data_IF_903046040896
#
_entry.id   IF_903046040896
#
_cell.length_a   1.000
_cell.length_b   1.000
_cell.length_c   1.000
_cell.angle_alpha   90.00
_cell.angle_beta   90.00
_cell.angle_gamma   90.00
#
_symmetry.space_group_name_H-M   'P 1'
#
loop_
_entity.id
_entity.type
_entity.pdbx_description
1 polymer ?
#
# COMPACT_ATOMS: atom_id res chain seq x y z
N UNK A 1 -53.34 24.37 16.09
CA UNK A 1 -52.96 24.56 14.97
C UNK A 1 -51.43 23.30 14.48
N UNK A 2 -51.58 22.57 13.88
CA UNK A 2 -51.31 21.28 13.71
C UNK A 2 -50.68 21.92 12.01
N UNK A 3 -49.47 21.54 11.76
CA UNK A 3 -49.20 21.29 10.20
C UNK A 3 -47.91 20.64 10.41
N UNK A 4 -47.77 18.90 10.02
CA UNK A 4 -46.88 18.00 9.29
C UNK A 4 -46.33 18.69 8.17
N UNK A 5 -44.63 18.25 8.80
CA UNK A 5 -43.55 18.55 7.50
C UNK A 5 -44.08 17.45 6.67
N UNK A 6 -44.34 17.83 4.93
CA UNK A 6 -44.59 16.57 4.16
C UNK A 6 -42.68 15.83 3.60
N UNK A 7 -42.80 14.60 3.59
CA UNK A 7 -42.12 13.92 3.06
C UNK A 7 -42.02 14.03 1.54
N UNK A 8 -41.26 14.34 0.61
CA UNK A 8 -41.43 14.40 -0.36
C UNK A 8 -40.24 12.38 -1.12
N UNK A 9 -41.21 11.66 -1.52
CA UNK A 9 -40.29 10.57 -1.68
C UNK A 9 -39.82 10.79 -2.99
N UNK A 10 -38.59 10.73 -3.59
CA UNK A 10 -38.41 10.72 -5.24
C UNK A 10 -38.70 9.11 -6.09
N UNK A 11 -39.04 9.48 -6.75
CA UNK A 11 -40.36 8.42 -7.59
C UNK A 11 -38.42 7.85 -8.53
N UNK A 12 -38.60 6.97 -8.63
CA UNK A 12 -37.58 6.66 -9.85
C UNK A 12 -38.59 6.05 -11.02
N UNK A 13 -38.49 6.21 -12.37
CA UNK A 13 -39.25 5.57 -13.38
C UNK A 13 -38.58 4.72 -14.06
N UNK A 14 -38.87 3.50 -14.30
CA UNK A 14 -38.36 2.92 -15.00
C UNK A 14 -38.24 3.02 -16.68
N UNK A 15 -37.17 3.08 -17.26
CA UNK A 15 -36.64 2.81 -18.67
C UNK A 15 -35.62 1.63 -19.03
N UNK A 16 -36.19 0.69 -20.16
CA UNK A 16 -35.76 0.19 -21.33
C UNK A 16 -34.56 -0.68 -20.83
N UNK A 17 -35.29 -2.50 -20.29
CA UNK A 17 -34.41 -3.73 -20.65
C UNK A 17 -34.40 -3.59 -22.11
N UNK A 18 -32.67 -3.62 -21.84
CA UNK A 18 -32.00 -3.98 -23.43
C UNK A 18 -31.20 -5.80 -23.04
N UNK A 19 -31.52 -6.63 -24.25
CA UNK A 19 -31.79 -7.59 -24.47
C UNK A 19 -30.34 -7.88 -23.81
N UNK A 20 -29.66 -9.18 -23.36
CA UNK A 20 -28.69 -9.98 -23.59
C UNK A 20 -29.13 -11.03 -24.92
N UNK A 21 -28.35 -10.93 -25.48
CA UNK A 21 -27.86 -11.80 -26.51
C UNK A 21 -26.36 -11.44 -27.58
N UNK A 22 -25.69 -12.74 -27.29
CA UNK A 22 -24.45 -12.64 -28.85
C UNK A 22 -23.18 -11.81 -28.43
N UNK A 23 -22.66 -12.46 -27.72
CA UNK A 23 -21.05 -12.44 -27.74
C UNK A 23 -20.29 -13.53 -29.00
N UNK A 24 -20.04 -13.29 -29.91
CA UNK A 24 -20.08 -14.10 -30.90
C UNK A 24 -17.95 -14.37 -30.02
N UNK A 25 -17.56 -15.10 -30.14
CA UNK A 25 -16.22 -15.92 -29.48
C UNK A 25 -15.71 -16.14 -31.09
N UNK A 26 -14.36 -14.95 -31.39
CA UNK A 26 -13.35 -15.35 -32.22
C UNK A 26 -12.40 -16.42 -31.69
N UNK A 27 -12.54 -17.35 -33.46
CA UNK A 27 -11.68 -18.77 -33.03
C UNK A 27 -10.32 -18.65 -33.86
N UNK A 28 -9.67 -19.20 -33.23
CA UNK A 28 -8.10 -18.66 -33.07
C UNK A 28 -7.73 -19.32 -35.19
N UNK A 29 -6.58 -18.92 -35.70
CA UNK A 29 -6.36 -19.79 -36.65
C UNK A 29 -5.08 -19.47 -37.34
N UNK A 30 -4.46 -20.60 -36.78
CA UNK A 30 -2.74 -20.20 -37.45
C UNK A 30 -2.34 -20.37 -38.63
N UNK A 31 -1.62 -19.04 -39.18
CA UNK A 31 -0.85 -18.90 -39.67
C UNK A 31 1.03 -18.95 -40.25
N UNK A 32 1.32 -20.15 -40.73
CA UNK A 32 2.62 -19.76 -40.83
C UNK A 32 3.46 -18.98 -41.92
N UNK A 33 4.33 -18.38 -41.85
CA UNK A 33 5.67 -18.24 -42.96
C UNK A 33 6.14 -16.87 -42.96
N UNK A 34 7.40 -16.66 -43.65
CA UNK A 34 8.84 -16.76 -43.48
C UNK A 34 9.51 -15.83 -42.99
N UNK A 35 10.85 -16.37 -42.81
CA UNK A 35 11.78 -15.09 -42.11
C UNK A 35 12.66 -14.25 -43.60
N UNK A 36 12.77 -13.42 -43.51
CA UNK A 36 14.30 -12.63 -44.18
C UNK A 36 14.63 -11.49 -43.05
N UNK A 37 15.46 -11.42 -43.61
CA UNK A 37 16.85 -9.90 -42.83
C UNK A 37 16.97 -9.10 -42.29
N UNK A 38 17.37 -8.55 -41.30
CA UNK A 38 17.95 -7.16 -40.67
C UNK A 38 18.37 -6.25 -41.66
N UNK A 39 17.52 -5.26 -41.78
CA UNK A 39 19.01 -4.06 -42.44
C UNK A 39 18.66 -3.12 -40.89
N UNK A 40 20.31 -2.87 -40.11
CA UNK A 40 20.95 -1.97 -39.85
C UNK A 40 20.88 -0.85 -40.07
N UNK A 41 20.19 0.35 -38.88
CA UNK A 41 20.33 1.50 -39.13
C UNK A 41 20.83 2.04 -37.57
N UNK A 42 21.67 2.75 -37.44
CA UNK A 42 22.46 3.32 -36.20
C UNK A 42 21.91 4.35 -35.42
N UNK A 43 22.16 4.70 -34.32
CA UNK A 43 22.24 5.95 -33.46
C UNK A 43 20.90 6.50 -32.39
N UNK A 44 20.32 5.89 -32.83
CA UNK A 44 19.65 6.12 -31.27
C UNK A 44 19.60 5.60 -29.64
N UNK A 45 20.18 6.17 -28.95
CA UNK A 45 20.30 5.99 -27.53
C UNK A 45 19.25 5.08 -27.32
N UNK A 46 19.67 3.62 -27.15
CA UNK A 46 18.99 2.64 -26.56
C UNK A 46 18.90 3.12 -24.65
N UNK A 47 18.05 3.59 -25.07
CA UNK A 47 17.17 3.56 -23.17
C UNK A 47 16.36 2.20 -23.24
N UNK A 48 17.05 1.33 -22.64
CA UNK A 48 16.87 0.23 -22.38
C UNK A 48 16.59 0.52 -21.17
N UNK A 49 15.15 -0.22 -20.79
CA UNK A 49 14.24 0.21 -19.50
C UNK A 49 14.93 -1.34 -18.76
N UNK A 50 16.15 -0.70 -17.81
CA UNK A 50 16.80 -1.65 -16.89
C UNK A 50 15.64 -1.27 -15.72
N UNK A 51 15.08 -2.29 -15.30
CA UNK A 51 14.56 -2.02 -13.72
C UNK A 51 16.06 -2.77 -12.98
N UNK A 52 16.20 -2.31 -11.52
CA UNK A 52 17.42 -2.24 -10.69
C UNK A 52 17.69 -3.62 -10.37
N UNK A 53 16.72 -4.76 -10.87
CA UNK A 53 17.29 -5.88 -10.36
C UNK A 53 17.38 -6.91 -11.76
N UNK A 54 17.48 -6.68 -12.44
CA UNK A 54 18.29 -6.82 -13.80
C UNK A 54 19.69 -7.16 -14.37
N UNK A 55 20.47 -6.34 -13.48
CA UNK A 55 21.95 -6.31 -12.91
C UNK A 55 22.01 -7.44 -12.21
N UNK A 56 23.40 -8.28 -12.73
CA UNK A 56 24.08 -8.88 -11.58
C UNK A 56 23.89 -7.80 -10.30
N UNK A 57 23.99 -8.72 -9.00
CA UNK A 57 24.43 -7.75 -8.06
C UNK A 57 26.09 -7.33 -8.17
N UNK A 58 26.61 -6.54 -8.40
CA UNK A 58 27.56 -5.84 -8.20
C UNK A 58 28.15 -5.02 -6.72
N UNK A 59 27.40 -5.43 -6.24
CA UNK A 59 27.11 -4.80 -4.50
C UNK A 59 27.16 -5.77 -3.72
N UNK A 60 27.96 -5.55 -2.56
CA UNK A 60 28.18 -6.76 -1.58
C UNK A 60 26.89 -7.01 -1.01
N UNK A 61 26.82 -7.77 -0.10
CA UNK A 61 26.12 -8.09 0.72
C UNK A 61 25.67 -6.66 1.45
N UNK A 62 26.39 -6.38 2.20
CA UNK A 62 25.68 -4.97 3.18
C UNK A 62 25.65 -3.75 1.94
N UNK A 63 25.86 -3.88 0.45
CA UNK A 63 25.21 -2.75 -0.28
C UNK A 63 23.92 -2.76 -0.58
N UNK A 64 23.26 -4.48 -0.85
CA UNK A 64 21.51 -5.03 -0.71
C UNK A 64 21.09 -4.66 0.29
N UNK A 65 21.23 -4.78 1.38
CA UNK A 65 20.50 -3.98 2.48
C UNK A 65 20.04 -2.76 2.38
N UNK A 66 20.67 -1.62 1.84
CA UNK A 66 20.79 -0.10 1.48
C UNK A 66 20.01 0.19 0.56
N UNK A 67 19.68 -0.82 -0.40
CA UNK A 67 18.64 -1.00 -1.18
C UNK A 67 17.27 -0.42 -0.85
N UNK A 68 16.58 0.53 -1.36
CA UNK A 68 14.45 0.96 -0.96
C UNK A 68 14.26 -0.18 -1.04
N UNK A 69 13.73 -0.94 -0.28
CA UNK A 69 12.49 -1.62 0.10
C UNK A 69 11.66 -1.59 -1.31
N UNK A 70 10.63 -0.69 -2.01
CA UNK A 70 10.09 -0.49 -3.11
C UNK A 70 11.16 -0.09 -4.14
N UNK A 71 11.82 -1.21 -4.70
CA UNK A 71 12.08 -0.94 -5.70
C UNK A 71 11.64 -1.42 -7.25
N UNK A 72 11.37 -0.93 -7.94
CA UNK A 72 10.58 -1.45 -9.51
C UNK A 72 11.47 -2.57 -10.07
N UNK A 73 10.43 -3.76 -9.72
CA UNK A 73 11.39 -5.07 -10.94
C UNK A 73 10.30 -5.93 -11.90
N UNK A 74 10.68 -6.49 -12.55
CA UNK A 74 10.20 -7.55 -13.13
C UNK A 74 9.39 -8.82 -11.96
N UNK A 75 10.28 -8.88 -11.27
CA UNK A 75 9.85 -10.00 -9.91
C UNK A 75 9.30 -9.24 -9.42
N UNK A 76 9.47 -8.82 -8.19
CA UNK A 76 8.63 -7.88 -7.05
C UNK A 76 7.64 -7.15 -7.58
N UNK A 77 7.64 -6.52 -9.02
CA UNK A 77 6.89 -5.46 -9.16
C UNK A 77 6.99 -4.25 -8.06
N UNK A 78 5.38 -3.82 -7.41
CA UNK A 78 5.47 -2.99 -6.42
C UNK A 78 5.66 -3.25 -5.40
N UNK A 79 5.75 -4.88 -5.04
CA UNK A 79 6.16 -5.44 -3.60
C UNK A 79 7.48 -4.69 -3.10
N UNK A 80 7.62 -4.90 -1.73
CA UNK A 80 9.50 -4.62 -1.25
C UNK A 80 10.09 -5.87 -1.87
N UNK A 81 11.00 -5.70 -2.06
CA UNK A 81 12.27 -6.68 -2.51
C UNK A 81 12.40 -7.63 -1.58
N UNK A 82 12.21 -7.74 -0.07
CA UNK A 82 12.45 -8.30 0.72
C UNK A 82 11.45 -8.86 1.71
N UNK A 83 10.99 -9.97 1.93
CA UNK A 83 9.96 -10.26 2.89
C UNK A 83 10.24 -9.51 4.06
N UNK A 84 9.09 -8.87 4.85
CA UNK A 84 8.90 -7.40 5.86
C UNK A 84 9.49 -8.13 6.86
N UNK A 85 10.20 -7.42 7.96
CA UNK A 85 11.06 -7.87 9.04
C UNK A 85 9.63 -8.04 9.72
N UNK A 86 9.30 -9.45 10.77
CA UNK A 86 8.71 -9.61 11.31
C UNK A 86 8.87 -9.89 12.90
N UNK A 87 10.04 -10.14 13.01
CA UNK A 87 10.97 -9.83 14.36
C UNK A 87 11.71 -8.42 14.80
N UNK A 88 11.59 -7.84 15.45
CA UNK A 88 12.18 -6.77 15.58
C UNK A 88 13.88 -6.98 16.39
N UNK A 89 14.60 -6.26 16.32
CA UNK A 89 16.00 -6.34 17.13
C UNK A 89 15.45 -5.99 19.06
N UNK A 90 15.98 -7.15 19.78
CA UNK A 90 16.02 -7.06 21.06
C UNK A 90 15.58 -5.43 21.87
N UNK A 91 16.13 -4.29 21.36
CA UNK A 91 16.13 -2.57 21.74
C UNK A 91 14.93 -2.36 21.45
N UNK A 92 14.26 -3.38 20.76
CA UNK A 92 12.50 -2.59 20.49
C UNK A 92 11.62 -3.66 21.54
N UNK A 93 11.87 -4.62 21.99
CA UNK A 93 11.33 -5.36 22.92
C UNK A 93 9.65 -4.64 23.37
N UNK A 94 9.90 -3.47 24.33
CA UNK A 94 8.80 -2.44 24.61
C UNK A 94 7.85 -2.08 23.38
N UNK A 95 8.37 -1.72 21.94
CA UNK A 95 7.42 -1.50 21.25
C UNK A 95 6.48 -2.44 20.93
N UNK A 96 7.56 -3.53 20.33
CA UNK A 96 6.84 -4.68 19.81
C UNK A 96 5.80 -5.34 21.13
N UNK A 97 6.26 -5.58 22.20
CA UNK A 97 5.43 -6.00 23.44
C UNK A 97 4.16 -5.12 23.65
N UNK A 98 3.85 -3.57 23.12
CA UNK A 98 2.98 -2.83 23.18
C UNK A 98 1.89 -3.05 22.06
N UNK A 99 2.81 -3.25 21.00
CA UNK A 99 1.94 -3.23 19.52
C UNK A 99 0.88 -4.66 19.73
N UNK A 100 1.92 -5.74 20.17
CA UNK A 100 1.24 -6.99 20.32
C UNK A 100 -0.32 -7.16 21.20
N UNK A 101 -0.03 -6.42 22.06
CA UNK A 101 -1.47 -6.12 23.25
C UNK A 101 -2.31 -5.17 23.05
N UNK A 102 -2.00 -4.62 22.11
CA UNK A 102 -2.90 -2.61 21.41
C UNK A 102 -3.91 -3.36 21.37
N UNK A 103 -4.18 -4.50 20.14
CA UNK A 103 -5.53 -4.81 19.39
C UNK A 103 -6.48 -4.75 20.05
N UNK A 104 -7.93 -4.33 19.88
CA UNK A 104 -8.97 -4.67 20.28
C UNK A 104 -9.49 -5.40 20.66
N UNK A 105 -9.06 -6.53 19.72
CA UNK A 105 -9.05 -8.05 20.41
C UNK A 105 -7.93 -8.87 20.39
N UNK A 106 -7.91 -9.46 21.55
CA UNK A 106 -6.44 -10.18 21.79
C UNK A 106 -6.83 -11.55 21.75
N UNK A 107 -5.67 -12.51 21.29
CA UNK A 107 -5.80 -13.81 21.41
C UNK A 107 -4.60 -14.28 21.78
N UNK A 108 -4.60 -15.97 22.29
CA UNK A 108 -3.84 -16.82 22.58
C UNK A 108 -2.83 -17.25 21.00
N UNK A 109 -1.85 -17.21 21.01
CA UNK A 109 -0.78 -17.53 19.86
C UNK A 109 -0.76 -18.49 19.53
N UNK A 110 -1.05 -19.34 20.43
CA UNK A 110 -1.06 -21.07 20.63
C UNK A 110 -2.25 -21.86 20.01
N UNK A 111 -3.47 -21.13 20.40
CA UNK A 111 -4.73 -21.62 20.29
C UNK A 111 -5.98 -20.98 18.94
N UNK A 112 -4.95 -19.94 19.00
CA UNK A 112 -5.76 -18.82 18.28
C UNK A 112 -7.13 -18.69 18.58
N UNK A 113 -7.12 -18.65 20.16
CA UNK A 113 -8.59 -18.18 21.08
C UNK A 113 -8.47 -17.11 21.00
N UNK A 114 -9.46 -16.09 21.23
CA UNK A 114 -9.51 -14.95 21.76
C UNK A 114 -9.75 -14.95 23.11
N UNK A 115 -8.61 -14.20 23.90
CA UNK A 115 -8.48 -14.43 25.38
C UNK A 115 -9.18 -13.20 25.93
N UNK A 116 -9.37 -12.02 25.17
CA UNK A 116 -9.58 -11.07 25.85
C UNK A 116 -9.89 -9.65 25.29
N UNK A 117 -9.88 -8.45 25.57
CA UNK A 117 -9.97 -7.48 24.98
C UNK A 117 -8.71 -6.81 25.24
N UNK A 118 -7.99 -6.31 24.29
CA UNK A 118 -6.60 -5.69 24.29
C UNK A 118 -6.90 -4.21 24.58
N UNK A 119 -5.19 -3.41 24.56
CA UNK A 119 -5.78 -1.56 25.05
C UNK A 119 -6.31 -0.88 24.63
N UNK A 120 -6.49 -0.84 23.51
CA UNK A 120 -7.21 -0.33 22.23
C UNK A 120 -8.57 -0.45 22.83
N UNK A 121 -9.58 -1.69 23.38
CA UNK A 121 -10.81 -1.74 23.60
C UNK A 121 -10.79 -1.44 24.81
N UNK A 122 -9.97 -1.51 26.22
CA UNK A 122 -9.92 -0.95 27.07
C UNK A 122 -9.91 1.21 27.23
N UNK A 123 -9.06 1.20 26.60
CA UNK A 123 -8.78 2.96 26.03
C UNK A 123 -7.69 3.29 27.37
N UNK A 124 -6.84 1.59 27.13
CA UNK A 124 -5.44 1.88 28.23
C UNK A 124 -3.91 2.26 27.01
N UNK A 125 -4.18 2.36 25.66
CA UNK A 125 -2.90 2.72 25.10
C UNK A 125 -2.27 3.87 25.19
N UNK A 126 -3.11 4.47 25.30
CA UNK A 126 -2.34 5.98 25.65
C UNK A 126 -1.57 5.92 26.66
N UNK A 127 -2.23 5.54 27.93
CA UNK A 127 -1.27 5.29 29.25
C UNK A 127 -0.22 4.19 29.13
N UNK A 128 -0.22 3.50 28.16
CA UNK A 128 1.24 2.14 28.17
C UNK A 128 1.74 2.87 27.11
N UNK A 129 1.58 3.86 26.10
CA UNK A 129 2.91 4.60 26.03
C UNK A 129 3.66 5.45 26.86
N UNK A 130 2.68 6.21 26.89
CA UNK A 130 3.37 7.26 28.14
C UNK A 130 4.27 6.36 29.14
N UNK A 131 3.67 5.74 29.88
CA UNK A 131 4.62 4.90 30.98
C UNK A 131 5.44 3.79 30.59
N UNK A 132 5.02 3.16 29.09
CA UNK A 132 6.55 1.89 28.82
C UNK A 132 7.45 2.50 28.18
N UNK A 133 6.88 3.27 27.11
CA UNK A 133 7.93 4.24 26.18
C UNK A 133 8.50 5.39 26.54
N UNK A 134 10.03 5.73 26.50
CA UNK A 134 10.80 6.47 27.30
C UNK A 134 11.58 7.85 26.04
N UNK A 135 11.03 9.40 26.24
CA UNK A 135 11.99 10.20 25.45
C UNK A 135 13.12 9.99 24.95
N UNK A 136 13.98 9.67 25.69
CA UNK A 136 15.26 8.93 25.74
C UNK A 136 15.64 7.88 26.15
N UNK A 137 15.01 6.70 25.50
CA UNK A 137 14.89 5.19 26.10
C UNK A 137 15.94 4.97 25.04
N UNK A 138 15.90 3.20 25.51
CA UNK A 138 16.75 2.72 24.32
C UNK A 138 16.20 2.57 22.87
N UNK A 139 14.97 2.51 22.94
CA UNK A 139 14.48 2.60 21.37
C UNK A 139 14.72 3.59 20.44
N UNK A 140 14.51 5.09 21.07
CA UNK A 140 15.15 6.05 20.58
C UNK A 140 16.93 6.35 20.00
N UNK A 141 17.50 5.60 21.05
CA UNK A 141 18.95 5.37 20.63
C UNK A 141 18.66 4.27 20.01
N UNK A 142 18.40 3.46 19.48
CA UNK A 142 18.27 2.41 18.80
C UNK A 142 17.86 2.01 17.41
N UNK A 143 16.89 3.46 17.22
CA UNK A 143 16.57 4.36 15.67
C UNK A 143 17.97 4.95 15.15
N UNK A 144 18.32 5.54 15.97
CA UNK A 144 19.60 6.15 15.17
C UNK A 144 20.33 5.17 14.97
N UNK A 145 20.82 3.87 15.76
CA UNK A 145 21.59 3.13 15.09
C UNK A 145 21.04 2.39 13.92
N UNK A 146 19.62 1.89 13.71
CA UNK A 146 19.02 1.72 12.55
C UNK A 146 19.51 2.61 11.48
N UNK A 147 19.09 3.99 11.33
CA UNK A 147 19.59 4.81 10.45
C UNK A 147 20.92 4.56 9.88
N UNK A 148 21.52 4.84 10.86
CA UNK A 148 23.17 4.81 10.81
C UNK A 148 23.54 3.51 10.14
N UNK A 149 23.08 2.33 9.98
CA UNK A 149 23.33 1.09 10.00
C UNK A 149 23.03 1.29 8.22
N UNK A 150 21.73 1.73 7.84
CA UNK A 150 21.42 2.15 6.31
C UNK A 150 20.44 0.78 6.06
N UNK A 151 19.98 -0.13 6.85
CA UNK A 151 19.29 -1.44 6.45
C UNK A 151 18.40 -0.91 6.28
N UNK A 152 17.53 -0.60 5.01
CA UNK A 152 16.24 -0.63 4.30
C UNK A 152 15.13 -1.54 5.00
N UNK A 153 15.47 -3.07 5.29
CA UNK A 153 14.56 -3.49 5.90
C UNK A 153 14.05 -3.05 7.33
N UNK A 154 15.16 -3.12 8.56
CA UNK A 154 14.81 -2.56 9.51
C UNK A 154 14.13 -2.25 9.48
N UNK A 155 14.36 -0.65 8.74
CA UNK A 155 14.12 0.79 8.77
C UNK A 155 12.36 1.01 8.42
N UNK A 156 12.40 -0.10 7.00
CA UNK A 156 10.56 0.00 6.61
C UNK A 156 10.14 -0.94 8.13
N UNK A 157 10.59 -1.93 8.83
CA UNK A 157 9.80 -2.54 9.61
C UNK A 157 9.75 -1.48 10.82
N UNK A 158 10.62 -0.70 11.02
CA UNK A 158 10.47 0.53 12.40
C UNK A 158 9.45 1.56 12.13
N UNK A 159 9.59 1.51 10.57
CA UNK A 159 8.74 3.07 10.15
C UNK A 159 6.80 2.13 10.15
N UNK A 160 7.05 0.91 9.81
CA UNK A 160 5.70 0.23 10.43
C UNK A 160 5.27 0.37 11.12
N UNK A 161 5.96 -0.35 12.52
CA UNK A 161 5.29 -0.31 13.82
C UNK A 161 5.24 1.26 14.54
N UNK A 162 5.97 1.71 14.16
CA UNK A 162 5.55 3.22 14.83
C UNK A 162 4.90 3.75 14.00
N UNK A 163 4.78 3.72 12.95
CA UNK A 163 3.40 4.15 12.49
C UNK A 163 1.89 3.71 13.12
N UNK A 164 2.07 2.59 12.91
CA UNK A 164 0.61 1.99 14.01
C UNK A 164 0.92 2.43 15.41
N UNK A 165 2.05 2.30 16.19
CA UNK A 165 1.75 2.81 17.37
C UNK A 165 1.22 4.87 17.79
N UNK A 166 1.43 5.13 16.75
CA UNK A 166 1.51 6.43 16.46
C UNK A 166 0.01 7.14 15.77
N UNK A 167 -0.61 6.24 14.92
CA UNK A 167 -2.47 5.71 14.67
C UNK A 167 -3.18 5.61 15.38
N UNK A 168 -2.44 4.68 16.55
CA UNK A 168 -3.58 3.96 17.82
C UNK A 168 -3.28 4.73 18.81
N UNK A 169 -2.68 5.57 19.32
CA UNK A 169 -2.51 6.52 20.33
C UNK A 169 -3.45 7.67 19.84
N UNK A 170 -2.97 7.93 18.47
CA UNK A 170 -3.71 9.86 18.04
C UNK A 170 -5.32 9.15 18.17
N UNK A 171 -5.77 8.14 17.80
CA UNK A 171 -7.70 7.73 17.22
C UNK A 171 -8.14 6.99 18.20
N UNK A 172 -7.40 6.68 19.60
CA UNK A 172 -7.68 5.62 21.02
C UNK A 172 -9.32 6.27 21.12
N UNK A 173 -9.28 7.79 21.80
CA UNK A 173 -10.16 8.29 22.02
C UNK A 173 -11.54 8.61 20.95
N UNK A 174 -10.66 8.51 19.60
CA UNK A 174 -12.33 9.00 18.31
C UNK A 174 -12.94 7.09 18.38
N UNK A 175 -11.88 6.64 18.22
CA UNK A 175 -12.40 4.80 18.58
C UNK A 175 -13.60 4.43 19.49
N UNK A 176 -12.89 5.07 20.77
CA UNK A 176 -13.56 4.57 21.67
C UNK A 176 -15.04 5.63 21.43
N UNK A 177 -15.40 6.61 21.61
CA UNK A 177 -16.28 7.31 20.97
C UNK A 177 -17.12 6.65 19.69
N UNK A 178 -16.80 6.29 18.78
CA UNK A 178 -17.29 5.77 18.09
C UNK A 178 -17.66 4.29 18.19
N UNK A 179 -17.33 3.26 18.96
CA UNK A 179 -17.61 1.90 19.48
C UNK A 179 -19.17 2.37 20.26
N UNK A 180 -19.37 3.54 21.07
CA UNK A 180 -19.72 3.31 22.01
C UNK A 180 -21.30 4.22 21.40
N UNK A 181 -21.00 5.28 20.61
CA UNK A 181 -22.15 6.23 20.01
C UNK A 181 -22.37 6.17 18.48
N UNK A 182 -21.34 5.55 17.76
CA UNK A 182 -21.23 5.70 16.67
C UNK A 182 -20.76 7.04 15.60
N UNK A 183 -20.38 7.77 16.67
CA UNK A 183 -20.06 8.61 16.15
C UNK A 183 -18.47 9.40 16.21
N UNK A 184 -17.91 9.50 15.67
CA UNK A 184 -16.74 10.08 15.97
C UNK A 184 -16.13 11.65 16.79
N UNK A 185 -15.37 11.38 17.52
CA UNK A 185 -15.14 12.73 18.72
C UNK A 185 -13.62 13.41 18.62
N UNK A 186 -13.30 14.32 18.55
CA UNK A 186 -11.51 14.30 18.31
C UNK A 186 -10.98 13.61 18.87
N UNK A 187 -9.88 13.67 18.48
CA UNK A 187 -8.37 12.39 18.68
C UNK A 187 -7.36 13.61 19.43
N UNK A 188 -6.61 12.63 20.21
CA UNK A 188 -5.32 13.43 20.86
C UNK A 188 -4.54 14.49 19.76
N UNK A 189 -4.30 15.62 19.63
CA UNK A 189 -4.19 16.92 18.85
C UNK A 189 -2.36 16.55 18.90
N UNK A 190 -2.27 16.14 19.99
CA UNK A 190 -1.07 16.02 20.84
C UNK A 190 0.04 14.13 20.56
N UNK A 191 1.02 14.16 19.59
CA UNK A 191 1.81 13.25 19.69
C UNK A 191 3.21 13.18 20.70
N UNK A 192 3.22 12.64 21.36
CA UNK A 192 3.75 12.65 22.31
C UNK A 192 5.75 12.39 22.50
N UNK A 193 6.40 12.65 22.65
CA UNK A 193 8.24 12.43 21.98
C UNK A 193 8.58 12.01 21.63
N UNK A 194 8.13 10.11 22.63
CA UNK A 194 8.46 9.04 22.69
C UNK A 194 8.09 8.55 21.35
N UNK A 195 7.00 8.88 20.76
CA UNK A 195 6.65 8.40 19.46
C UNK A 195 7.08 9.16 18.46
N UNK A 196 6.74 10.70 18.33
CA UNK A 196 6.90 11.89 17.33
C UNK A 196 8.56 11.64 16.93
N UNK A 197 9.53 11.76 17.48
CA UNK A 197 10.62 11.98 17.32
C UNK A 197 11.48 10.72 16.76
N UNK A 198 11.10 9.36 17.17
CA UNK A 198 11.69 8.52 16.12
C UNK A 198 10.86 7.85 14.86
N UNK A 199 9.68 8.13 15.39
CA UNK A 199 8.69 8.56 13.76
C UNK A 199 9.16 9.24 12.68
N UNK A 200 9.40 10.57 13.01
CA UNK A 200 10.22 11.70 12.27
C UNK A 200 11.39 11.31 11.71
N UNK A 201 12.59 10.77 12.42
CA UNK A 201 13.86 10.34 11.82
C UNK A 201 14.18 9.08 10.83
N UNK A 202 12.75 8.59 11.11
CA UNK A 202 12.39 7.25 10.38
C UNK A 202 11.82 7.47 9.15
N UNK A 203 11.05 8.33 9.16
CA UNK A 203 10.20 9.26 8.05
C UNK A 203 11.59 9.98 6.80
N UNK A 204 11.78 10.34 7.97
CA UNK A 204 13.09 11.54 7.05
C UNK A 204 13.99 10.43 6.38
N UNK A 205 15.02 9.36 7.18
CA UNK A 205 15.49 8.34 6.51
C UNK A 205 15.13 7.65 5.01
N UNK A 206 13.65 7.87 5.16
CA UNK A 206 13.20 6.76 4.16
C UNK A 206 12.08 7.56 3.18
N UNK A 207 11.88 8.86 3.21
CA UNK A 207 11.74 9.77 2.30
C UNK A 207 10.08 10.40 2.37
N UNK A 208 9.83 9.62 3.78
CA UNK A 208 8.24 9.46 3.88
C UNK A 208 7.72 10.76 4.55
N UNK A 209 6.54 11.02 4.77
CA UNK A 209 5.75 11.37 6.08
C UNK A 209 5.61 11.00 7.06
N UNK A 210 5.72 11.51 8.33
CA UNK A 210 5.54 10.75 9.43
C UNK A 210 4.53 10.27 9.90
N UNK A 211 3.61 9.45 9.39
CA UNK A 211 2.60 9.35 9.46
C UNK A 211 2.14 7.58 8.36
N UNK A 212 0.93 6.96 8.76
CA UNK A 212 0.55 5.57 7.75
C UNK A 212 0.36 5.66 6.88
N UNK A 213 0.86 5.10 6.14
CA UNK A 213 0.66 5.78 4.32
C UNK A 213 0.43 3.27 3.66
N UNK A 214 -0.28 3.96 2.64
CA UNK A 214 -0.40 2.65 1.89
C UNK A 214 1.22 1.50 1.93
N UNK A 215 1.45 1.89 1.34
CA UNK A 215 3.04 0.86 0.82
C UNK A 215 3.70 0.47 1.82
N UNK A 216 4.58 1.74 2.41
CA UNK A 216 5.38 1.32 3.35
C UNK A 216 5.13 1.58 5.09
N UNK A 217 3.79 1.61 5.04
CA UNK A 217 3.35 0.94 6.26
C UNK A 217 1.79 0.26 6.53
N UNK A 218 1.04 0.19 6.35
CA UNK A 218 -0.40 -0.06 6.55
C UNK A 218 -0.25 -1.77 6.03
N UNK A 219 0.14 -1.69 4.31
CA UNK A 219 -0.19 -2.88 3.28
C UNK A 219 1.00 -3.56 3.15
N UNK A 220 1.82 -3.16 2.39
CA UNK A 220 2.68 -3.85 1.45
C UNK A 220 4.12 -4.23 2.66
N UNK A 221 4.04 -3.62 3.89
CA UNK A 221 4.82 -3.94 4.85
C UNK A 221 4.43 -4.92 5.78
N UNK A 222 3.22 -5.09 5.68
CA UNK A 222 2.77 -5.36 7.05
C UNK A 222 1.74 -7.00 6.66
N UNK A 223 3.50 -7.71 6.35
CA UNK A 223 2.53 -9.31 6.29
C UNK A 223 3.20 -10.36 6.84
N UNK A 224 3.48 -11.52 6.84
CA UNK A 224 4.35 -12.70 7.20
C UNK A 224 3.72 -13.86 6.53
N UNK A 225 4.47 -14.64 6.17
CA UNK A 225 3.62 -16.12 5.72
C UNK A 225 3.59 -17.31 6.95
N UNK A 226 2.98 -17.76 6.93
CA UNK A 226 2.47 -18.87 7.33
C UNK A 226 3.46 -20.31 7.87
N UNK A 227 2.90 -20.48 6.21
CA UNK A 227 4.46 -21.58 5.20
C UNK A 227 5.38 -21.23 4.61
N UNK A 228 6.73 -20.90 5.01
CA UNK A 228 7.77 -20.57 4.38
C UNK A 228 8.27 -21.34 3.16
N UNK A 229 7.69 -22.93 3.06
CA UNK A 229 8.33 -23.79 2.18
C UNK A 229 7.54 -23.28 0.51
N UNK A 230 6.58 -22.58 0.76
CA UNK A 230 5.60 -21.84 -0.33
C UNK A 230 6.68 -20.97 -1.08
N UNK A 231 6.98 -21.43 -2.79
CA UNK A 231 7.21 -19.86 -3.78
C UNK A 231 6.92 -19.58 -4.36
N UNK A 232 7.29 -18.74 -4.98
CA UNK A 232 6.20 -17.69 -5.65
C UNK A 232 6.05 -18.62 -7.00
N UNK A 233 6.12 -19.91 -7.34
CA UNK A 233 5.71 -20.93 -8.43
C UNK A 233 4.40 -21.65 -7.86
N UNK A 234 3.56 -21.34 -9.08
CA UNK A 234 1.95 -21.86 -8.86
C UNK A 234 2.35 -23.59 -8.92
N UNK A 235 1.58 -24.09 -7.20
CA UNK A 235 1.70 -25.60 -8.21
C UNK A 235 -0.35 -24.90 -8.63
N UNK A 236 -0.70 -26.27 -9.50
CA UNK A 236 -1.89 -26.15 -10.14
C UNK A 236 -3.21 -25.63 -9.32
N UNK A 237 -4.21 -24.76 -9.52
CA UNK A 237 -4.58 -24.49 -8.38
C UNK A 237 -4.40 -23.55 -7.18
N UNK A 238 -3.37 -22.93 -7.03
CA UNK A 238 -3.26 -21.53 -6.21
C UNK A 238 -3.13 -20.45 -7.17
N UNK A 239 -4.27 -19.51 -6.97
CA UNK A 239 -4.07 -18.18 -7.56
C UNK A 239 -2.80 -17.06 -7.72
N UNK A 240 -2.14 -16.96 -6.57
CA UNK A 240 -0.96 -16.39 -5.96
C UNK A 240 0.34 -16.65 -5.19
N UNK A 241 0.58 -18.47 -5.66
CA UNK A 241 1.58 -19.18 -4.56
C UNK A 241 1.57 -18.58 -3.56
N UNK A 242 2.92 -18.47 -2.74
CA UNK A 242 3.13 -17.93 -1.56
C UNK A 242 2.69 -16.77 -0.77
N UNK A 243 1.93 -16.00 -1.90
CA UNK A 243 0.90 -14.77 -1.26
C UNK A 243 -0.49 -15.12 -1.79
N UNK A 244 -1.22 -15.92 -1.56
CA UNK A 244 -2.01 -16.78 -1.16
C UNK A 244 -2.87 -16.32 -0.42
N UNK A 245 -4.03 -15.85 -0.33
CA UNK A 245 -4.31 -15.65 0.99
C UNK A 245 -4.45 -16.29 2.43
N UNK A 246 -4.62 -17.50 1.92
CA UNK A 246 -4.62 -18.65 3.27
C UNK A 246 -3.23 -18.57 4.07
N UNK A 247 -2.19 -17.83 2.98
CA UNK A 247 -0.98 -18.17 3.53
C UNK A 247 -0.34 -16.56 4.40
N UNK A 248 -1.01 -15.80 4.20
CA UNK A 248 -0.51 -14.32 4.42
C UNK A 248 -1.20 -14.03 5.68
N UNK A 249 -0.57 -13.64 6.89
CA UNK A 249 -0.72 -13.11 8.21
C UNK A 249 -0.80 -11.75 8.25
N UNK A 250 -1.14 -10.75 8.98
CA UNK A 250 -0.53 -9.29 9.75
C UNK A 250 0.78 -9.71 10.59
N UNK A 251 1.32 -8.19 10.33
CA UNK A 251 2.21 -8.32 11.46
C UNK A 251 1.73 -7.79 12.46
N UNK A 252 1.15 -6.50 11.95
CA UNK A 252 0.15 -5.38 13.22
C UNK A 252 -1.23 -5.18 12.97
N UNK A 253 -1.98 -5.40 13.82
CA UNK A 253 -3.14 -5.08 13.71
C UNK A 253 -4.19 -3.75 14.42
N UNK A 254 -4.94 -3.19 14.33
CA UNK A 254 -5.62 -2.56 15.28
C UNK A 254 -6.56 -3.22 15.66
N UNK A 255 -7.41 -4.08 14.89
CA UNK A 255 -9.04 -4.61 15.59
C UNK A 255 -8.65 -6.16 16.03
N UNK A 256 -8.24 -7.03 14.76
CA UNK A 256 -7.53 -8.70 15.69
C UNK A 256 -6.62 -8.97 14.04
N UNK A 257 -5.94 -9.77 14.42
CA UNK A 257 -4.70 -10.51 13.06
C UNK A 257 -6.00 -11.46 12.74
N UNK A 258 -7.01 -11.56 12.46
CA UNK A 258 -7.72 -13.05 11.68
C UNK A 258 -8.97 -12.62 11.25
N UNK A 259 -9.29 -11.52 11.46
CA UNK A 259 -10.69 -10.92 11.12
C UNK A 259 -10.51 -10.12 10.12
N UNK A 260 -11.93 -9.65 9.58
CA UNK A 260 -11.75 -8.51 8.29
C UNK A 260 -10.62 -7.38 7.84
N UNK A 261 -9.79 -6.69 9.13
CA UNK A 261 -8.98 -6.17 8.91
C UNK A 261 -7.51 -7.03 8.31
N UNK A 262 -7.63 -8.51 8.94
CA UNK A 262 -6.19 -9.13 7.64
C UNK A 262 -6.90 -9.77 6.16
N UNK A 263 -8.37 -9.64 6.43
CA UNK A 263 -9.24 -9.89 5.04
C UNK A 263 -8.61 -8.52 4.13
N UNK A 264 -9.04 -7.34 4.55
CA UNK A 264 -8.31 -6.34 3.83
C UNK A 264 -7.29 -5.90 2.89
N UNK A 265 -6.12 -6.05 4.16
CA UNK A 265 -4.37 -5.96 3.91
C UNK A 265 -4.45 -7.05 3.12
N UNK A 266 -4.46 -8.46 3.10
CA UNK A 266 -4.49 -9.78 2.52
C UNK A 266 -4.44 -9.74 1.42
N UNK A 267 -5.78 -9.35 0.82
CA UNK A 267 -6.50 -8.94 -0.59
C UNK A 267 -5.57 -8.18 -1.13
N UNK A 268 -5.16 -6.90 -0.79
CA UNK A 268 -4.10 -6.14 -1.44
C UNK A 268 -2.48 -6.46 -1.58
N UNK A 269 -2.49 -7.26 -1.03
CA UNK A 269 -0.89 -7.98 -0.83
C UNK A 269 -0.89 -8.93 -2.42
N UNK A 270 -2.14 -9.81 -1.85
CA UNK A 270 -2.60 -10.89 -3.42
C UNK A 270 -2.28 -10.13 -4.52
N UNK A 271 -3.25 -9.01 -4.58
CA UNK A 271 -2.87 -8.29 -5.85
C UNK A 271 -1.85 -8.03 -6.11
N UNK A 272 -1.30 -6.80 -5.52
CA UNK A 272 0.05 -6.27 -5.87
C UNK A 272 1.02 -7.71 -6.06
N UNK A 273 1.10 -8.96 -5.62
CA UNK A 273 1.69 -9.88 -6.08
C UNK A 273 2.07 -10.47 -7.49
N UNK A 274 0.87 -9.92 -8.31
CA UNK A 274 0.79 -10.24 -9.72
C UNK A 274 1.19 -8.71 -10.46
N UNK A 275 2.29 -7.58 -10.00
CA UNK A 275 2.09 -6.35 -10.50
C UNK A 275 3.97 -6.38 -11.14
N UNK A 276 4.40 -7.75 -10.18
CA UNK A 276 5.81 -8.02 -11.28
C UNK A 276 5.50 -8.45 -12.53
N UNK A 277 4.22 -8.92 -13.42
CA UNK A 277 4.36 -9.25 -14.70
C UNK A 277 3.69 -8.57 -15.21
N UNK A 278 2.37 -7.33 -14.39
CA UNK A 278 2.34 -6.20 -14.78
C UNK A 278 3.02 -5.44 -15.44
N UNK A 279 4.27 -4.97 -14.98
CA UNK A 279 5.67 -4.65 -15.16
C UNK A 279 5.91 -5.60 -16.36
N UNK A 280 6.66 -6.79 -16.18
CA UNK A 280 6.91 -7.37 -17.27
C UNK A 280 6.11 -6.54 -18.57
N UNK A 281 4.91 -7.00 -18.25
CA UNK A 281 4.05 -7.38 -19.61
C UNK A 281 4.07 -5.58 -20.30
N UNK A 282 4.45 -4.47 -19.45
CA UNK A 282 4.19 -2.89 -19.59
C UNK A 282 5.37 -2.73 -20.94
N UNK A 283 6.72 -3.23 -20.17
CA UNK A 283 8.15 -3.43 -20.41
C UNK A 283 8.16 -4.02 -22.17
N UNK A 284 7.48 -5.07 -21.84
CA UNK A 284 7.70 -6.05 -23.40
C UNK A 284 6.96 -5.09 -24.52
N UNK A 285 5.72 -4.77 -24.41
CA UNK A 285 4.72 -3.71 -24.90
C UNK A 285 5.85 -2.89 -25.04
N UNK A 286 6.37 -1.89 -24.70
CA UNK A 286 7.10 -0.86 -25.12
C UNK A 286 7.95 -1.14 -26.03
N UNK A 287 8.84 -1.78 -25.72
CA UNK A 287 10.31 -2.71 -26.02
C UNK A 287 9.52 -3.25 -27.89
N UNK A 288 8.59 -3.58 -27.58
CA UNK A 288 8.07 -4.50 -29.26
C UNK A 288 7.35 -2.97 -29.93
N UNK A 289 6.58 -2.22 -28.96
CA UNK A 289 6.47 -0.59 -29.76
C UNK A 289 7.31 -0.09 -30.70
N UNK A 290 8.74 0.14 -29.94
CA UNK A 290 9.88 0.79 -30.62
C UNK A 290 10.35 -0.22 -31.94
N UNK A 291 10.48 -1.66 -31.46
CA UNK A 291 10.57 -2.57 -32.63
C UNK A 291 9.83 -2.19 -33.82
N UNK A 292 8.10 -1.53 -33.77
CA UNK A 292 7.40 -1.69 -34.52
C UNK A 292 6.80 -3.13 -34.76
N UNK A 293 6.93 -4.36 -33.49
CA UNK A 293 7.18 -5.53 -33.81
C UNK A 293 5.45 -5.77 -33.36
N UNK A 294 4.55 -5.71 -34.62
CA UNK A 294 2.95 -5.86 -33.98
C UNK A 294 2.43 -7.43 -33.21
N UNK A 295 3.07 -8.31 -33.73
CA UNK A 295 2.60 -9.43 -33.14
C UNK A 295 3.22 -9.77 -31.54
N UNK A 296 4.41 -8.72 -31.18
CA UNK A 296 5.28 -8.92 -29.65
C UNK A 296 4.24 -8.24 -29.06
N UNK A 297 3.57 -6.68 -29.68
CA UNK A 297 2.78 -5.77 -28.79
C UNK A 297 1.51 -6.58 -28.57
N UNK A 298 0.95 -7.39 -29.53
CA UNK A 298 -0.38 -7.99 -29.21
C UNK A 298 -0.14 -9.68 -28.19
N UNK A 299 0.83 -9.85 -28.49
CA UNK A 299 1.22 -11.24 -27.03
C UNK A 299 1.54 -10.03 -25.97
N UNK A 300 1.91 -9.02 -26.13
CA UNK A 300 2.28 -7.96 -24.48
C UNK A 300 0.76 -8.08 -24.41
N UNK A 301 0.06 -7.56 -24.62
CA UNK A 301 -1.26 -7.05 -24.06
C UNK A 301 -2.08 -7.92 -23.92
N UNK A 302 -2.15 -9.53 -24.80
CA UNK A 302 -2.90 -10.33 -23.85
C UNK A 302 -2.19 -10.79 -22.62
N UNK A 303 -0.72 -10.79 -22.56
CA UNK A 303 -0.38 -10.84 -21.06
C UNK A 303 -1.10 -10.22 -20.04
N UNK A 304 -0.63 -8.58 -20.52
CA UNK A 304 -1.38 -7.74 -19.64
C UNK A 304 -2.69 -7.96 -19.33
N UNK A 305 -3.48 -8.39 -20.17
CA UNK A 305 -5.11 -8.14 -19.70
C UNK A 305 -5.30 -9.52 -19.01
N UNK A 306 -4.42 -10.56 -19.16
CA UNK A 306 -4.90 -11.65 -18.19
C UNK A 306 -3.86 -11.44 -16.81
N UNK A 307 -3.13 -10.74 -16.40
CA UNK A 307 -2.51 -10.21 -15.15
C UNK A 307 -3.74 -9.68 -14.75
N UNK A 308 -4.06 -8.44 -15.76
CA UNK A 308 -5.66 -7.46 -14.61
C UNK A 308 -6.75 -8.42 -14.80
N UNK A 309 -6.97 -9.56 -14.93
CA UNK A 309 -8.12 -10.42 -14.75
C UNK A 309 -7.83 -11.54 -13.52
N UNK A 310 -6.99 -11.54 -13.20
CA UNK A 310 -6.11 -11.89 -12.10
C UNK A 310 -6.40 -11.29 -10.84
N UNK A 311 -5.65 -9.58 -11.48
CA UNK A 311 -6.14 -8.87 -9.94
C UNK A 311 -7.44 -8.53 -9.46
N UNK A 312 -8.26 -8.37 -10.78
CA UNK A 312 -9.87 -8.23 -10.57
C UNK A 312 -10.24 -9.42 -9.86
N UNK A 313 -10.13 -10.73 -9.97
CA UNK A 313 -10.59 -11.83 -9.80
C UNK A 313 -10.28 -11.78 -7.78
N UNK A 314 -8.82 -11.71 -7.73
CA UNK A 314 -8.33 -11.35 -6.07
C UNK A 314 -9.51 -10.12 -5.71
N UNK A 315 -9.24 -9.07 -6.28
CA UNK A 315 -10.44 -7.74 -5.46
C UNK A 315 -11.75 -8.04 -5.27
N UNK A 316 -12.39 -8.89 -6.61
CA UNK A 316 -13.57 -9.68 -6.48
C UNK A 316 -13.97 -10.35 -4.88
N UNK A 317 -12.91 -11.11 -4.45
CA UNK A 317 -12.17 -11.52 -3.11
C UNK A 317 -12.69 -10.96 -1.59
N UNK A 318 -12.39 -9.86 -1.70
CA UNK A 318 -12.66 -8.88 -0.73
C UNK A 318 -13.94 -9.09 0.12
N UNK A 319 -14.79 -8.89 -0.85
CA UNK A 319 -16.54 -8.93 -0.30
C UNK A 319 -16.61 -10.52 0.57
N UNK A 320 -15.31 -11.53 0.47
CA UNK A 320 -15.23 -13.08 1.44
C UNK A 320 -14.59 -12.68 2.57
N UNK A 321 -13.63 -11.77 2.29
CA UNK A 321 -12.54 -11.97 3.32
C UNK A 321 -12.52 -10.68 4.16
N UNK A 322 -13.12 -9.40 3.92
CA UNK A 322 -13.53 -8.58 4.86
C UNK A 322 -14.99 -8.27 4.22
N UNK A 323 -15.75 -7.64 5.25
CA UNK A 323 -17.03 -7.96 5.78
C UNK A 323 -17.23 -6.14 5.93
N UNK A 324 -18.50 -5.62 4.94
CA UNK A 324 -18.34 -4.29 4.73
C UNK A 324 -18.57 -3.59 6.27
N UNK A 325 -19.52 -4.31 6.94
CA UNK A 325 -20.05 -4.08 8.14
C UNK A 325 -18.75 -3.71 9.53
N UNK A 326 -17.75 -4.60 9.12
CA UNK A 326 -16.04 -4.71 10.24
C UNK A 326 -15.51 -3.49 9.89
N UNK A 327 -15.65 -2.85 8.11
CA UNK A 327 -14.55 -1.90 7.66
C UNK A 327 -14.32 -0.64 8.54
N UNK A 328 -15.39 -0.65 9.35
CA UNK A 328 -15.85 0.87 10.44
C UNK A 328 -15.37 0.60 11.49
N UNK A 329 -14.86 -0.78 11.99
CA UNK A 329 -14.31 -0.86 13.24
C UNK A 329 -12.80 -0.92 13.27
N UNK A 330 -11.90 -0.81 12.34
CA UNK A 330 -10.48 -0.27 12.46
C UNK A 330 -10.06 1.02 11.08
N UNK A 331 -11.20 1.17 10.15
CA UNK A 331 -11.51 2.73 9.46
C UNK A 331 -10.43 3.64 10.48
N UNK A 332 -11.34 3.75 11.60
CA UNK A 332 -10.52 4.90 12.81
C UNK A 332 -9.37 4.80 12.55
N UNK A 333 -8.45 4.09 12.41
CA UNK A 333 -7.06 3.71 12.90
C UNK A 333 -6.28 4.08 11.66
N UNK A 334 -7.01 4.19 10.69
CA UNK A 334 -6.05 4.47 8.74
C UNK A 334 -6.72 5.48 8.42
N UNK A 335 -7.69 6.74 9.61
CA UNK A 335 -8.13 8.01 8.98
C UNK A 335 -6.73 8.93 8.90
N UNK A 336 -6.69 10.19 8.24
CA UNK A 336 -5.56 10.94 8.54
C UNK A 336 -5.96 11.89 9.29
N UNK A 337 -4.56 12.77 9.90
CA UNK A 337 -4.93 14.02 10.22
C UNK A 337 -4.93 15.50 9.84
N UNK A 338 -5.03 15.30 8.28
CA UNK A 338 -5.65 16.40 8.06
C UNK A 338 -6.91 16.69 7.61
N UNK A 339 -7.31 17.62 7.73
CA UNK A 339 -8.78 18.09 8.10
C UNK A 339 -9.16 18.10 6.57
N UNK A 340 -10.30 16.96 6.05
CA UNK A 340 -11.13 16.66 4.99
C UNK A 340 -12.64 17.39 5.23
N UNK A 341 -13.34 17.44 4.45
CA UNK A 341 -14.77 17.43 4.64
C UNK A 341 -15.32 15.91 4.67
N UNK A 342 -15.72 16.16 6.09
CA UNK A 342 -16.11 14.58 6.92
C UNK A 342 -15.33 14.29 7.88
N UNK A 343 -14.24 14.46 8.61
CA UNK A 343 -12.81 14.11 9.15
C UNK A 343 -13.09 15.52 9.95
N UNK A 344 -13.93 15.44 11.56
CA UNK A 344 -14.11 15.98 12.51
C UNK A 344 -12.89 15.92 13.45
N UNK A 345 -11.93 15.02 13.12
CA UNK A 345 -11.10 14.24 14.51
C UNK A 345 -9.65 15.27 14.89
N UNK A 346 -8.99 16.02 13.59
CA UNK A 346 -8.31 16.84 13.80
C UNK A 346 -8.27 17.77 13.54
N UNK A 347 -9.36 18.82 13.70
CA UNK A 347 -9.96 20.10 12.88
C UNK A 347 -8.43 21.19 12.64
N UNK A 348 -7.61 21.06 14.11
CA UNK A 348 -6.10 21.86 13.82
C UNK A 348 -4.93 21.24 13.38
N UNK A 349 -5.17 19.32 12.89
CA UNK A 349 -3.49 18.74 12.63
C UNK A 349 -3.40 18.27 14.18
N UNK A 350 -2.25 17.71 14.00
CA UNK A 350 -1.35 17.48 14.93
C UNK A 350 -0.20 17.77 15.57
N UNK A 351 0.20 18.16 17.03
CA UNK A 351 1.31 18.47 17.12
C UNK A 351 2.67 17.41 17.59
N UNK A 352 3.65 17.55 16.72
CA UNK A 352 4.46 16.35 16.91
C UNK A 352 5.63 16.69 18.22
N UNK A 353 5.34 15.83 19.73
CA UNK A 353 6.62 16.80 20.63
C UNK A 353 8.09 16.56 20.52
N UNK A 354 8.79 17.94 19.95
CA UNK A 354 10.26 17.55 19.81
C UNK A 354 10.60 17.12 18.28
N UNK A 355 9.69 17.42 17.50
CA UNK A 355 9.79 17.52 16.04
C UNK A 355 9.78 19.36 15.86
N UNK A 356 8.64 19.63 16.04
CA UNK A 356 8.15 20.97 15.74
C UNK A 356 6.82 21.18 16.31
N UNK A 357 6.87 22.79 16.69
CA UNK A 357 5.57 23.46 17.25
C UNK A 357 4.16 23.56 16.13
N UNK A 358 4.63 23.40 15.09
CA UNK A 358 3.22 23.47 14.07
C UNK A 358 2.73 22.12 13.85
N UNK A 359 0.94 21.92 13.59
CA UNK A 359 0.56 20.59 13.49
C UNK A 359 0.66 20.03 12.08
N UNK A 360 0.76 19.15 11.91
CA UNK A 360 1.16 18.33 10.85
C UNK A 360 -0.33 17.64 10.52
N UNK A 361 -1.01 18.13 9.00
CA UNK A 361 -1.97 17.73 8.43
C UNK A 361 -2.17 16.66 7.18
N UNK A 362 -1.44 15.28 7.99
CA UNK A 362 -1.59 14.26 6.82
C UNK A 362 -2.49 13.30 6.83
N UNK A 363 -2.48 12.79 5.48
CA UNK A 363 -3.21 12.25 4.97
C UNK A 363 -3.36 10.65 5.26
N UNK A 364 -4.27 10.23 5.54
CA UNK A 364 -3.99 8.79 5.99
C UNK A 364 -3.99 7.55 5.06
N UNK A 365 -4.02 6.60 4.78
CA UNK A 365 -3.62 5.40 4.04
C UNK A 365 -5.18 5.27 3.12
N UNK A 366 -4.94 5.35 1.82
CA UNK A 366 -6.20 4.72 0.77
C UNK A 366 -5.30 3.70 -0.12
N UNK A 367 -5.95 3.09 -0.82
CA UNK A 367 -5.82 2.35 -1.52
C UNK A 367 -5.37 2.43 -3.29
N UNK A 368 -6.17 3.93 -3.20
CA UNK A 368 -5.63 4.54 -4.37
C UNK A 368 -4.68 5.35 -4.33
N UNK A 369 -3.48 4.92 -3.68
CA UNK A 369 -2.01 5.02 -3.47
C UNK A 369 -1.43 3.77 -4.21
N UNK A 370 -2.02 3.15 -4.40
CA UNK A 370 -1.68 2.13 -5.24
C UNK A 370 -1.06 2.21 -6.49
N UNK A 371 -0.03 1.33 -7.36
CA UNK A 371 0.42 1.72 -8.50
C UNK A 371 -0.01 1.02 -9.93
N UNK A 372 -0.75 0.23 -9.27
CA UNK A 372 -0.98 -0.48 -10.37
C UNK A 372 -2.10 -0.18 -11.40
N UNK A 373 -3.20 0.93 -11.04
CA UNK A 373 -4.36 1.55 -12.12
C UNK A 373 -3.33 2.68 -12.79
N UNK A 374 -2.42 3.32 -12.13
CA UNK A 374 -1.56 4.15 -12.67
C UNK A 374 -0.62 3.58 -14.02
N UNK A 375 0.00 2.33 -13.64
CA UNK A 375 0.75 1.85 -14.40
C UNK A 375 0.26 1.58 -15.94
N UNK A 376 -1.29 0.78 -16.16
CA UNK A 376 -2.10 1.28 -17.24
C UNK A 376 -2.37 2.06 -17.71
N UNK A 377 -2.95 2.61 -16.74
CA UNK A 377 -3.71 4.44 -17.31
C UNK A 377 -2.44 4.88 -17.97
N UNK A 378 -1.28 5.08 -17.48
CA UNK A 378 -0.06 5.94 -18.10
C UNK A 378 0.38 5.05 -19.26
N UNK A 379 0.42 3.48 -19.64
CA UNK A 379 0.61 2.91 -20.56
C UNK A 379 -0.21 2.57 -21.98
N UNK A 380 -1.48 3.23 -21.45
CA UNK A 380 -2.74 3.30 -22.05
C UNK A 380 -2.86 4.78 -22.78
N UNK A 381 -1.91 6.02 -22.24
CA UNK A 381 -2.21 7.03 -22.06
C UNK A 381 -3.66 7.71 -21.89
N UNK A 382 -4.47 7.27 -21.19
CA UNK A 382 -5.73 7.19 -20.41
C UNK A 382 -5.28 8.60 -19.44
N UNK A 383 -4.27 8.85 -18.98
CA UNK A 383 -3.92 10.14 -17.93
C UNK A 383 -3.46 10.69 -18.53
N UNK A 384 -2.91 11.27 -19.69
CA UNK A 384 -3.34 12.48 -20.90
C UNK A 384 -4.53 13.01 -20.89
N UNK A 385 -5.50 11.85 -20.82
CA UNK A 385 -6.81 12.42 -21.37
C UNK A 385 -7.94 13.00 -20.17
N UNK A 386 -7.21 12.77 -18.64
CA UNK A 386 -8.22 12.77 -17.52
C UNK A 386 -8.86 14.11 -17.19
N UNK A 387 -10.26 14.16 -17.56
CA UNK A 387 -10.90 15.37 -17.32
C UNK A 387 -10.24 16.15 -15.98
N UNK A 388 -10.27 17.55 -15.82
CA UNK A 388 -10.07 18.24 -14.84
C UNK A 388 -11.25 18.58 -13.72
N UNK A 389 -10.97 17.73 -12.77
CA UNK A 389 -11.85 17.90 -11.29
C UNK A 389 -11.09 17.40 -10.57
N UNK A 390 -12.06 17.59 -9.11
CA UNK A 390 -11.53 16.74 -8.00
C UNK A 390 -10.66 15.40 -7.61
N UNK A 391 -11.76 14.72 -8.42
CA UNK A 391 -10.79 13.28 -8.65
C UNK A 391 -9.99 13.24 -9.20
N UNK A 392 -9.47 13.25 -10.54
CA UNK A 392 -7.96 13.84 -11.21
C UNK A 392 -6.85 14.51 -10.58
N UNK A 393 -7.23 15.52 -9.64
CA UNK A 393 -6.65 16.34 -8.67
C UNK A 393 -6.22 15.39 -7.91
N UNK A 394 -7.00 14.57 -7.48
CA UNK A 394 -6.88 14.07 -6.33
C UNK A 394 -5.94 12.34 -6.23
N UNK A 395 -6.24 12.27 -7.86
CA UNK A 395 -5.42 10.96 -8.30
C UNK A 395 -3.87 11.36 -8.60
N UNK A 396 -3.67 12.93 -9.35
CA UNK A 396 -2.02 13.61 -9.52
C UNK A 396 -1.72 13.81 -8.24
N UNK A 397 -2.38 14.48 -7.07
CA UNK A 397 -1.77 14.55 -6.10
C UNK A 397 -1.25 13.02 -5.18
N UNK A 398 -1.47 11.66 -4.82
CA UNK A 398 -1.42 10.34 -4.95
C UNK A 398 -0.48 10.13 -5.97
N UNK A 399 -0.21 10.67 -6.52
CA UNK A 399 1.03 10.41 -8.00
C UNK A 399 2.40 11.32 -7.11
N UNK A 400 2.08 12.62 -7.11
CA UNK A 400 3.18 13.45 -6.12
C UNK A 400 3.57 12.77 -5.26
N UNK A 401 2.70 12.33 -4.19
CA UNK A 401 2.78 11.87 -2.77
C UNK A 401 3.60 10.41 -2.65
N UNK A 402 3.04 9.41 -3.92
CA UNK A 402 3.73 8.26 -3.89
C UNK A 402 5.24 7.89 -4.97
N UNK A 403 5.31 9.14 -5.53
CA UNK A 403 7.49 9.35 -6.21
C UNK A 403 7.93 10.07 -5.19
N UNK A 404 7.60 10.70 -4.04
CA UNK A 404 8.21 11.44 -3.01
C UNK A 404 8.47 10.26 -1.75
N UNK A 405 7.18 9.90 -1.84
CA UNK A 405 7.38 8.87 -0.18
C UNK A 405 8.00 7.46 -0.52
N UNK A 406 7.77 6.75 -1.79
CA UNK A 406 8.49 5.38 -1.87
C UNK A 406 9.86 5.47 -2.48
N UNK A 407 10.62 6.53 -2.36
CA UNK A 407 12.12 6.80 -2.85
C UNK A 407 12.46 6.10 -4.23
N UNK A 408 11.04 6.42 -4.64
CA UNK A 408 11.03 6.07 -6.42
C UNK A 408 11.96 7.60 -7.11
N UNK A 409 13.01 7.27 -7.03
CA UNK A 409 14.15 8.06 -7.71
C UNK A 409 14.47 7.40 -8.83
N UNK A 410 13.07 6.72 -9.38
CA UNK A 410 13.09 6.63 -11.02
C UNK A 410 13.92 7.42 -12.03
N UNK A 411 14.86 7.60 -11.61
CA UNK A 411 15.54 8.75 -13.08
C UNK A 411 15.28 7.83 -14.22
N UNK A 412 14.23 7.85 -14.77
CA UNK A 412 14.10 7.64 -16.33
C UNK A 412 12.51 7.51 -16.48
N UNK A 413 12.44 8.08 -17.37
CA UNK A 413 10.89 8.34 -18.45
C UNK A 413 10.09 9.60 -18.21
N UNK A 414 9.87 10.45 -17.39
CA UNK A 414 8.78 11.26 -17.31
C UNK A 414 9.55 12.86 -18.42
N UNK A 415 10.93 12.83 -18.04
CA UNK A 415 11.99 13.92 -18.42
C UNK A 415 12.61 14.04 -19.67
N UNK A 416 12.34 12.83 -20.47
CA UNK A 416 12.73 12.85 -22.33
C UNK A 416 11.72 13.25 -23.00
N UNK A 417 10.78 13.63 -23.15
CA UNK A 417 9.18 14.41 -24.06
C UNK A 417 9.35 15.74 -23.70
N UNK A 418 9.75 16.53 -23.12
CA UNK A 418 9.67 18.05 -22.93
C UNK A 418 10.72 19.18 -23.30
N UNK A 419 12.09 18.05 -24.21
CA UNK A 419 12.87 19.14 -24.72
C UNK A 419 13.45 18.46 -26.33
N UNK A 420 12.18 17.53 -26.85
CA UNK A 420 12.90 17.45 -28.12
C UNK A 420 11.79 17.34 -29.34
N UNK A 421 10.39 18.86 -28.89
CA UNK A 421 9.96 19.60 -29.48
C UNK A 421 9.68 20.89 -29.71
N UNK A 422 11.20 20.92 -29.69
CA UNK A 422 11.03 22.67 -29.74
C UNK A 422 12.31 23.40 -30.62
N UNK A 423 12.87 22.44 -31.55
CA UNK A 423 13.63 22.69 -32.72
C UNK A 423 13.40 21.83 -33.82
#
# INVERSE_FOLDING_TARGET
>A
MRRQIALQRLAVSPSSRLSLNQRGLATVVNSTSPSHPLATSSDGVKVEPFLLEDLAPTLSPDGLKRLPQFTISRKAGFLPREDPLVTLPPAFDRLDSLLKRMTIKQYDPLTNKKTGPGLLAQGQYGDAVLSELKVNGPEVQAVDKAIASGDQRLLSALFRDYCFATSAYLFEPTDISYRKTGLYSPGRDVLPAQLAVPLKKLADALGHQPFMEYASSYALVNYKFRDLSLTTSHPEGKEAGRYSFPNLDLIRSFQDPYGSERGFIAVHITMVSFSGQAVSSTEDILAAAIRQDLPAVEAGMESLLNTYRKINAVMESMWGRSKPSDYLSFRTFIFGTAPKKGNPMFPQGVRYEGVREEPFHLRGESGANDSLVPLLDNLLEITASLPKNELTDTLREFRKSAAENAGYRVRACADSKATALSH
#
